data_IF_179309140303
#
_entry.id   IF_179309140303
#
_cell.length_a   1.000
_cell.length_b   1.000
_cell.length_c   1.000
_cell.angle_alpha   90.00
_cell.angle_beta   90.00
_cell.angle_gamma   90.00
#
_symmetry.space_group_name_H-M   'P 1'
#
loop_
_entity.id
_entity.type
_entity.pdbx_description
1 polymer ?
#
# COMPACT_ATOMS: atom_id res chain seq x y z
N UNK A 1 -66.47 -25.49 28.50
CA UNK A 1 -65.15 -25.48 27.69
C UNK A 1 -63.97 -24.51 27.74
N UNK A 2 -62.76 -25.00 27.69
CA UNK A 2 -61.99 -24.44 27.78
C UNK A 2 -61.12 -24.68 26.39
N UNK A 3 -60.70 -23.69 25.72
CA UNK A 3 -60.14 -23.70 24.72
C UNK A 3 -58.54 -23.96 25.03
N UNK A 4 -57.74 -24.92 25.09
CA UNK A 4 -55.96 -24.61 25.06
C UNK A 4 -55.74 -23.90 23.73
N UNK A 5 -55.19 -23.29 23.45
CA UNK A 5 -54.37 -22.71 22.71
C UNK A 5 -52.67 -22.65 22.56
N UNK A 6 -52.52 -23.97 21.98
CA UNK A 6 -51.06 -24.24 22.13
C UNK A 6 -50.25 -22.98 20.98
N UNK A 7 -49.37 -22.81 21.32
CA UNK A 7 -48.31 -21.64 20.72
C UNK A 7 -47.06 -22.85 20.63
N UNK A 8 -47.40 -23.48 19.27
CA UNK A 8 -46.40 -24.17 18.86
C UNK A 8 -45.13 -22.93 18.48
N UNK A 9 -43.66 -22.92 19.13
CA UNK A 9 -43.04 -22.27 19.12
C UNK A 9 -41.61 -22.98 17.85
N UNK A 10 -41.79 -22.80 16.49
CA UNK A 10 -40.90 -23.16 15.64
C UNK A 10 -39.23 -22.53 16.12
N UNK A 11 -38.52 -23.21 16.52
CA UNK A 11 -36.62 -23.37 16.95
C UNK A 11 -36.32 -23.67 15.08
N UNK A 12 -36.56 -22.21 14.81
CA UNK A 12 -35.60 -22.62 13.41
C UNK A 12 -34.08 -22.34 13.95
N UNK A 13 -33.46 -23.38 13.62
CA UNK A 13 -32.48 -24.02 13.50
C UNK A 13 -31.92 -23.78 12.29
N UNK A 14 -31.51 -21.99 13.10
CA UNK A 14 -30.54 -21.01 11.56
C UNK A 14 -29.04 -21.88 11.91
N UNK A 15 -28.44 -22.97 10.56
CA UNK A 15 -27.38 -23.61 10.75
C UNK A 15 -26.60 -22.42 10.19
N UNK A 16 -25.78 -21.62 10.68
CA UNK A 16 -25.00 -20.95 10.89
C UNK A 16 -24.05 -21.60 9.90
N UNK A 17 -23.94 -21.66 8.79
CA UNK A 17 -23.33 -22.33 7.94
C UNK A 17 -22.04 -20.91 7.76
N UNK A 18 -20.60 -21.45 8.30
CA UNK A 18 -19.73 -20.45 8.89
C UNK A 18 -19.69 -20.25 7.10
N UNK A 19 -19.92 -18.75 6.29
CA UNK A 19 -19.35 -18.51 5.16
C UNK A 19 -18.18 -18.43 5.56
N UNK A 20 -17.36 -19.78 5.68
CA UNK A 20 -15.90 -19.39 5.40
C UNK A 20 -15.67 -18.93 3.74
N UNK A 21 -15.34 -17.66 3.74
CA UNK A 21 -14.68 -17.17 2.90
C UNK A 21 -13.39 -17.65 2.65
N UNK A 22 -13.04 -18.56 2.33
CA UNK A 22 -11.66 -18.76 1.70
C UNK A 22 -11.69 -17.93 0.93
N UNK A 23 -11.12 -16.61 1.00
CA UNK A 23 -10.89 -15.63 0.24
C UNK A 23 -9.41 -15.86 -0.06
N UNK A 24 -9.19 -15.71 -1.37
CA UNK A 24 -8.22 -16.32 -2.76
C UNK A 24 -7.62 -14.58 -2.63
N UNK A 25 -5.81 -15.00 -2.59
CA UNK A 25 -4.97 -13.40 -2.79
C UNK A 25 -5.68 -12.93 -3.50
N UNK A 26 -5.93 -11.77 -2.96
CA UNK A 26 -6.72 -10.53 -4.24
C UNK A 26 -7.96 -10.07 -3.59
N UNK A 27 -8.87 -11.17 -2.94
CA UNK A 27 -9.93 -10.15 -2.77
C UNK A 27 -10.27 -8.99 -1.52
N UNK A 28 -9.27 -9.29 -0.48
CA UNK A 28 -9.08 -8.20 0.70
C UNK A 28 -8.05 -7.48 0.47
N UNK A 29 -8.46 -5.78 0.41
CA UNK A 29 -7.50 -4.84 0.20
C UNK A 29 -7.20 -4.61 -0.75
N UNK A 30 -6.65 -3.04 -1.17
CA UNK A 30 -6.68 -2.10 -2.34
C UNK A 30 -6.11 -3.00 -3.25
N UNK A 31 -5.86 -2.83 -4.65
CA UNK A 31 -4.91 -3.65 -6.04
C UNK A 31 -3.35 -2.55 -5.70
N UNK A 32 -2.55 -3.91 -6.02
CA UNK A 32 -1.23 -2.82 -6.05
C UNK A 32 -1.50 -1.99 -7.23
N UNK A 33 -1.14 -0.94 -7.17
CA UNK A 33 -0.80 -0.09 -8.48
C UNK A 33 -0.16 -0.77 -9.93
N UNK A 34 -1.20 -1.55 -10.61
CA UNK A 34 -0.81 -2.58 -10.86
C UNK A 34 -1.39 -3.51 -11.25
N UNK A 35 -2.05 -4.19 -10.09
CA UNK A 35 -3.16 -5.12 -10.19
C UNK A 35 -4.29 -5.15 -10.16
N UNK A 36 -5.03 -3.70 -11.13
CA UNK A 36 -6.59 -4.46 -11.59
C UNK A 36 -7.52 -3.27 -11.56
N UNK A 37 -8.45 -3.40 -12.43
CA UNK A 37 -8.78 -2.03 -13.36
C UNK A 37 -9.25 -0.51 -12.63
N UNK A 38 -8.20 0.02 -12.46
CA UNK A 38 -8.63 1.37 -13.33
C UNK A 38 -9.46 1.30 -14.35
N UNK A 39 -10.26 2.01 -15.02
CA UNK A 39 -9.99 2.07 -16.54
C UNK A 39 -8.50 2.36 -17.19
N UNK A 40 -8.81 1.73 -18.46
CA UNK A 40 -7.25 2.28 -19.24
C UNK A 40 -7.37 3.76 -19.17
N UNK A 41 -8.00 4.83 -19.27
CA UNK A 41 -7.91 6.09 -19.47
C UNK A 41 -7.39 6.47 -17.82
N UNK A 42 -8.32 6.16 -16.90
CA UNK A 42 -7.77 6.51 -15.21
C UNK A 42 -6.79 5.95 -15.25
N UNK A 43 -5.94 5.16 -15.61
CA UNK A 43 -4.14 4.24 -15.31
C UNK A 43 -3.65 5.87 -16.02
N UNK A 44 -3.75 5.86 -17.58
CA UNK A 44 -3.16 6.80 -18.13
C UNK A 44 -3.34 7.81 -17.36
N UNK A 45 -4.38 8.58 -17.01
CA UNK A 45 -4.17 9.96 -16.63
C UNK A 45 -3.37 9.97 -15.18
N UNK A 46 -3.48 8.74 -13.92
CA UNK A 46 -2.30 8.78 -13.52
C UNK A 46 -1.12 8.65 -13.53
N UNK A 47 -0.63 7.94 -14.90
CA UNK A 47 0.51 8.04 -15.30
C UNK A 47 0.86 9.60 -15.15
N UNK A 48 0.63 9.77 -16.75
CA UNK A 48 0.76 11.28 -17.02
C UNK A 48 0.80 12.28 -16.07
N UNK A 49 0.06 12.09 -14.54
CA UNK A 49 0.68 13.06 -13.49
C UNK A 49 1.57 12.82 -12.97
N UNK A 50 2.40 11.76 -12.87
CA UNK A 50 3.54 11.28 -11.88
C UNK A 50 4.54 11.55 -13.06
N UNK A 51 4.40 11.34 -14.48
CA UNK A 51 5.06 11.80 -15.15
C UNK A 51 5.33 13.19 -15.37
N UNK A 52 4.54 14.40 -15.24
CA UNK A 52 4.62 15.52 -15.28
C UNK A 52 5.40 16.11 -13.94
N UNK A 53 5.05 15.41 -12.89
CA UNK A 53 5.48 15.82 -11.74
C UNK A 53 7.10 15.38 -11.43
N UNK A 54 7.69 14.33 -11.78
CA UNK A 54 9.03 13.85 -12.51
C UNK A 54 9.34 15.01 -13.18
N UNK A 55 9.01 15.19 -14.61
CA UNK A 55 9.25 16.32 -15.68
C UNK A 55 9.64 17.56 -14.78
N UNK A 56 8.60 18.17 -13.90
CA UNK A 56 8.70 19.26 -13.62
C UNK A 56 9.87 19.64 -12.31
N UNK A 57 9.85 18.17 -11.24
CA UNK A 57 10.89 18.04 -10.49
C UNK A 57 12.36 18.23 -11.23
N UNK A 58 12.72 17.72 -12.19
CA UNK A 58 13.88 17.28 -13.28
C UNK A 58 14.12 18.97 -13.30
N UNK A 59 13.40 19.74 -14.20
CA UNK A 59 13.19 21.09 -14.53
C UNK A 59 14.17 22.46 -13.42
N UNK A 60 13.63 21.87 -12.46
CA UNK A 60 13.53 22.65 -10.92
C UNK A 60 14.81 22.07 -10.20
N UNK A 61 15.31 20.77 -10.29
CA UNK A 61 16.64 20.64 -10.00
C UNK A 61 17.51 21.10 -11.25
N UNK A 62 17.59 21.29 -12.27
CA UNK A 62 18.57 21.67 -13.25
C UNK A 62 18.55 23.20 -13.06
N UNK A 63 17.16 24.09 -12.84
CA UNK A 63 17.26 25.50 -12.56
C UNK A 63 17.91 25.56 -11.34
N UNK A 64 17.87 24.88 -9.94
CA UNK A 64 18.68 24.93 -8.70
C UNK A 64 20.19 24.61 -9.14
N UNK A 65 20.84 24.32 -10.44
CA UNK A 65 22.35 23.68 -10.40
C UNK A 65 22.80 22.24 -10.08
N UNK A 66 21.75 21.49 -9.60
CA UNK A 66 21.50 20.38 -8.85
C UNK A 66 22.27 18.90 -9.86
N UNK A 67 22.77 18.23 -10.30
CA UNK A 67 22.81 17.31 -11.28
C UNK A 67 21.60 16.15 -11.66
N UNK A 68 21.32 16.86 -12.72
CA UNK A 68 19.89 15.99 -13.12
C UNK A 68 20.07 14.30 -13.21
N UNK A 69 20.09 14.06 -12.10
CA UNK A 69 19.93 12.86 -11.89
C UNK A 69 18.51 12.43 -12.34
N UNK A 70 18.28 11.11 -13.04
CA UNK A 70 17.03 10.63 -13.79
C UNK A 70 15.63 10.69 -12.96
N UNK A 71 15.43 11.54 -12.87
CA UNK A 71 14.26 11.60 -11.47
C UNK A 71 12.98 10.77 -12.34
N UNK A 72 12.76 9.20 -12.01
CA UNK A 72 11.49 8.86 -12.29
C UNK A 72 10.24 8.91 -11.65
N UNK A 73 9.19 8.52 -12.16
CA UNK A 73 7.56 8.12 -11.12
C UNK A 73 8.06 7.46 -10.26
N UNK A 74 7.45 7.49 -9.21
CA UNK A 74 7.70 6.99 -7.90
C UNK A 74 6.93 7.91 -7.38
N UNK A 75 5.92 6.74 -5.65
CA UNK A 75 5.43 7.26 -5.34
C UNK A 75 5.83 6.60 -3.10
N UNK A 76 5.78 7.86 -3.31
CA UNK A 76 5.82 7.40 -1.16
C UNK A 76 4.65 7.01 -0.48
N UNK A 77 4.67 6.00 0.13
CA UNK A 77 3.13 5.91 0.75
C UNK A 77 4.11 5.91 2.16
N UNK A 78 3.72 6.73 3.18
CA UNK A 78 3.52 6.53 4.47
C UNK A 78 2.29 5.97 5.72
N UNK A 79 2.39 5.04 6.23
CA UNK A 79 1.25 4.85 7.00
C UNK A 79 1.97 3.53 7.49
N UNK A 80 1.04 2.83 8.49
CA UNK A 80 1.17 1.79 9.16
C UNK A 80 0.64 0.00 9.08
N UNK A 81 1.83 -0.62 8.90
CA UNK A 81 1.37 -1.82 8.23
C UNK A 81 0.22 -2.48 8.92
N UNK A 82 -0.69 -3.18 8.18
CA UNK A 82 -1.00 -4.11 8.48
C UNK A 82 -0.36 -5.85 8.71
N UNK A 83 -1.26 -7.14 8.81
CA UNK A 83 -0.95 -8.24 8.95
C UNK A 83 -0.21 -8.36 7.83
N UNK A 84 1.15 -9.58 7.91
CA UNK A 84 2.01 -9.58 7.02
C UNK A 84 1.35 -11.22 6.32
N UNK A 85 0.73 -11.27 4.72
CA UNK A 85 0.37 -11.69 3.99
C UNK A 85 1.13 -12.74 3.61
N UNK A 86 2.31 -13.91 3.97
CA UNK A 86 3.25 -14.88 3.30
C UNK A 86 2.94 -15.10 2.14
N UNK A 87 3.60 -15.15 1.11
CA UNK A 87 3.56 -16.13 -0.29
C UNK A 87 4.49 -16.90 -0.36
N UNK A 88 3.99 -18.09 -0.28
CA UNK A 88 5.01 -19.73 -0.39
C UNK A 88 5.75 -19.29 -2.04
N UNK A 89 6.75 -19.87 -2.15
CA UNK A 89 7.90 -19.68 -2.91
C UNK A 89 6.83 -20.48 -4.28
N UNK A 90 6.23 -21.57 -4.20
CA UNK A 90 5.14 -22.48 -5.36
C UNK A 90 4.24 -21.05 -5.91
N UNK A 91 4.13 -19.79 -4.88
CA UNK A 91 3.11 -19.19 -5.36
C UNK A 91 2.98 -17.87 -6.48
N UNK A 92 4.53 -17.82 -5.82
CA UNK A 92 5.29 -16.51 -6.44
C UNK A 92 5.49 -16.23 -8.15
N UNK A 93 5.87 -17.72 -8.64
CA UNK A 93 5.83 -17.77 -10.25
C UNK A 93 4.64 -17.27 -10.75
N UNK A 94 3.27 -17.73 -10.51
CA UNK A 94 2.28 -17.44 -10.67
C UNK A 94 1.77 -16.01 -10.65
N UNK A 95 1.49 -15.33 -9.25
CA UNK A 95 1.93 -13.52 -9.02
C UNK A 95 2.82 -12.99 -10.27
N UNK A 96 3.95 -13.37 -10.47
CA UNK A 96 4.86 -12.73 -10.95
C UNK A 96 4.43 -12.39 -12.54
N UNK A 97 4.12 -13.90 -13.06
CA UNK A 97 3.19 -14.06 -14.53
C UNK A 97 2.32 -13.29 -14.62
N UNK A 98 1.06 -13.40 -13.61
CA UNK A 98 -0.64 -12.64 -13.86
C UNK A 98 -0.23 -11.16 -13.17
N UNK A 99 -0.15 -11.07 -12.45
CA UNK A 99 0.50 -9.70 -11.55
C UNK A 99 1.21 -8.79 -11.87
N UNK A 100 2.62 -9.40 -11.70
CA UNK A 100 4.10 -8.39 -11.85
C UNK A 100 4.00 -7.83 -13.41
N UNK A 101 3.96 -8.63 -14.11
CA UNK A 101 4.66 -8.40 -15.27
C UNK A 101 3.79 -7.62 -16.04
N UNK A 102 1.58 -8.03 -15.96
CA UNK A 102 0.70 -7.31 -16.31
C UNK A 102 0.74 -5.86 -15.83
N UNK A 103 1.33 -5.64 -14.54
CA UNK A 103 1.81 -4.33 -13.86
C UNK A 103 2.79 -3.27 -15.08
N UNK A 104 3.97 -4.19 -15.07
CA UNK A 104 4.91 -3.61 -15.93
C UNK A 104 4.62 -3.16 -16.44
N UNK A 105 4.05 -4.09 -17.74
CA UNK A 105 3.87 -4.11 -19.34
C UNK A 105 2.59 -2.94 -19.15
N UNK A 106 1.71 -2.76 -18.52
CA UNK A 106 1.34 -0.92 -18.59
C UNK A 106 1.54 0.29 -18.21
N UNK A 107 2.75 -0.02 -17.12
CA UNK A 107 3.34 1.35 -16.83
C UNK A 107 4.95 1.39 -18.26
N UNK A 108 5.14 0.18 -18.61
CA UNK A 108 6.32 0.23 -19.54
C UNK A 108 6.11 -0.92 -20.99
N UNK A 109 5.29 -0.57 -21.41
CA UNK A 109 5.37 -0.94 -22.58
C UNK A 109 5.77 -1.80 -23.72
N UNK A 110 6.65 -2.78 -24.24
CA UNK A 110 7.49 -3.35 -24.83
C UNK A 110 8.58 -3.11 -23.53
N UNK A 111 9.19 -3.02 -22.56
CA UNK A 111 10.36 -3.04 -21.45
C UNK A 111 10.11 -4.12 -20.89
N UNK A 112 11.23 -4.75 -21.00
CA UNK A 112 11.66 -5.92 -19.45
C UNK A 112 11.29 -5.56 -18.12
N UNK A 113 10.42 -6.15 -17.27
CA UNK A 113 10.02 -5.79 -15.60
C UNK A 113 11.64 -5.50 -14.84
N UNK A 114 11.68 -4.29 -14.02
CA UNK A 114 12.70 -4.18 -13.35
C UNK A 114 13.09 -5.44 -12.32
N UNK A 115 12.43 -6.09 -11.54
CA UNK A 115 12.83 -7.19 -11.22
C UNK A 115 12.86 -8.42 -11.95
N UNK A 116 13.40 -9.57 -12.33
CA UNK A 116 13.26 -10.75 -12.69
C UNK A 116 12.19 -11.94 -11.78
N UNK A 117 11.99 -12.59 -12.71
CA UNK A 117 10.57 -13.85 -11.49
C UNK A 117 11.89 -14.14 -10.78
N UNK A 118 13.21 -14.77 -11.05
CA UNK A 118 13.91 -15.21 -10.02
C UNK A 118 14.25 -14.06 -8.73
N UNK A 119 14.59 -13.18 -9.01
CA UNK A 119 14.82 -11.78 -8.25
C UNK A 119 13.45 -12.04 -7.26
N UNK A 120 12.37 -11.54 -7.52
CA UNK A 120 11.28 -11.71 -6.84
C UNK A 120 11.00 -13.35 -5.83
N UNK A 121 11.57 -14.16 -6.33
CA UNK A 121 11.39 -15.63 -5.54
C UNK A 121 12.72 -15.86 -4.55
N UNK A 122 13.59 -14.90 -4.89
CA UNK A 122 14.67 -14.98 -3.83
C UNK A 122 14.30 -13.66 -2.95
N UNK A 123 13.87 -12.68 -3.14
CA UNK A 123 13.70 -11.64 -2.10
C UNK A 123 12.31 -11.73 -1.79
N UNK A 124 11.25 -12.08 -1.67
CA UNK A 124 9.83 -11.59 -1.42
C UNK A 124 9.34 -12.62 -0.41
N UNK A 125 8.98 -12.13 0.69
CA UNK A 125 8.60 -12.79 2.06
C UNK A 125 7.11 -12.70 1.65
N UNK A 126 6.41 -11.38 1.33
CA UNK A 126 5.14 -11.85 1.34
C UNK A 126 4.61 -9.93 1.24
N UNK A 127 3.39 -9.97 1.04
CA UNK A 127 2.66 -8.76 0.62
C UNK A 127 2.03 -8.19 2.45
N UNK A 128 2.37 -6.70 2.40
CA UNK A 128 1.02 -5.94 3.92
C UNK A 128 0.52 -4.79 3.05
N UNK A 129 -1.02 -5.03 3.65
CA UNK A 129 -1.37 -3.31 3.58
C UNK A 129 -0.99 -2.47 4.34
N UNK A 130 -0.34 -1.30 3.99
CA UNK A 130 -0.39 0.10 4.24
C UNK A 130 -1.28 1.31 4.52
N UNK A 131 -1.84 0.95 5.85
CA UNK A 131 -3.15 2.02 6.10
C UNK A 131 -2.18 3.17 6.31
N UNK A 132 -3.26 4.43 4.89
CA UNK A 132 -2.59 6.01 5.53
C UNK A 132 -3.46 6.79 5.88
N UNK A 133 -4.68 6.47 6.43
CA UNK A 133 -5.92 6.46 7.49
C UNK A 133 -6.51 5.94 7.64
N UNK A 134 -7.19 5.97 9.09
CA UNK A 134 -8.18 5.44 10.06
C UNK A 134 -8.97 6.88 10.36
N UNK A 135 -10.02 6.74 9.59
CA UNK A 135 -11.76 7.39 10.35
C UNK A 135 -12.35 6.43 10.10
N UNK A 136 -12.59 5.94 11.59
CA UNK A 136 -13.69 4.84 12.05
C UNK A 136 -15.02 5.20 11.10
N UNK A 137 -15.49 4.51 10.38
CA UNK A 137 -16.61 4.71 9.56
C UNK A 137 -16.73 4.81 7.93
N UNK A 138 -15.80 5.52 7.60
CA UNK A 138 -14.83 5.55 6.39
C UNK A 138 -13.37 4.66 5.69
N UNK A 139 -13.91 4.28 4.25
CA UNK A 139 -12.94 3.62 3.71
C UNK A 139 -11.48 3.87 3.90
N UNK A 140 -10.73 3.09 4.45
CA UNK A 140 -9.43 3.76 4.89
C UNK A 140 -8.53 3.59 3.18
N UNK A 141 -7.92 4.04 2.80
CA UNK A 141 -7.14 4.21 1.72
C UNK A 141 -5.70 3.04 1.97
N UNK A 142 -6.03 2.29 1.84
CA UNK A 142 -4.75 0.90 1.95
C UNK A 142 -3.99 0.60 0.62
N UNK A 143 -2.67 0.86 0.96
CA UNK A 143 -1.88 1.06 -0.63
C UNK A 143 -0.89 -0.83 -0.08
N UNK A 144 -1.22 -1.64 -1.06
CA UNK A 144 -0.49 -3.39 -0.94
C UNK A 144 1.13 -3.14 -1.51
N UNK A 145 1.92 -3.29 -0.21
CA UNK A 145 3.45 -3.13 -0.25
C UNK A 145 4.05 -4.64 -0.38
N UNK A 146 4.92 -4.87 -1.18
CA UNK A 146 5.73 -6.13 -1.06
C UNK A 146 6.92 -6.10 0.09
N UNK A 147 7.14 -7.26 0.91
CA UNK A 147 8.25 -6.98 1.97
C UNK A 147 9.09 -8.15 1.63
N UNK A 148 10.21 -7.39 2.13
CA UNK A 148 11.16 -8.55 1.10
C UNK A 148 11.74 -9.40 2.65
N UNK A 149 12.26 -10.61 2.28
CA UNK A 149 12.61 -11.52 3.31
C UNK A 149 13.63 -11.04 4.34
N UNK A 150 14.62 -10.36 3.73
CA UNK A 150 15.15 -9.51 5.20
C UNK A 150 15.08 -8.54 5.41
N UNK A 151 13.03 -7.77 5.65
CA UNK A 151 13.24 -6.68 6.16
C UNK A 151 11.59 -7.55 7.14
N UNK A 152 11.42 -8.57 6.92
CA UNK A 152 10.24 -9.27 7.56
C UNK A 152 10.48 -9.31 9.76
N UNK A 153 11.96 -9.45 9.38
CA UNK A 153 12.16 -9.83 10.97
C UNK A 153 12.54 -7.83 11.22
N UNK A 154 12.36 -7.35 11.03
CA UNK A 154 12.46 -5.66 11.04
C UNK A 154 11.30 -4.85 11.27
N UNK A 155 9.99 -5.48 10.89
CA UNK A 155 9.17 -5.00 10.38
C UNK A 155 7.88 -5.86 11.86
N UNK A 156 7.28 -5.13 12.64
CA UNK A 156 6.03 -5.64 13.83
C UNK A 156 4.98 -5.96 13.29
N UNK A 157 4.45 -6.93 12.26
CA UNK A 157 3.21 -6.93 11.82
C UNK A 157 2.55 -7.10 13.19
N UNK A 158 0.95 -7.22 12.73
CA UNK A 158 0.41 -7.26 13.86
C UNK A 158 -0.30 -8.64 13.72
N UNK A 159 -0.80 -9.13 14.69
CA UNK A 159 -1.19 -10.66 14.21
C UNK A 159 -2.66 -11.08 13.44
N UNK A 160 -2.54 -11.89 12.62
CA UNK A 160 -3.65 -12.27 11.84
C UNK A 160 -4.96 -12.11 12.29
N UNK A 161 -5.07 -12.29 13.37
CA UNK A 161 -6.49 -12.22 14.51
C UNK A 161 -6.83 -10.73 14.91
N UNK A 162 -5.75 -9.87 15.17
CA UNK A 162 -5.92 -9.14 15.52
C UNK A 162 -6.31 -7.37 15.06
N UNK A 163 -5.96 -7.75 13.16
CA UNK A 163 -6.11 -6.81 12.14
C UNK A 163 -7.69 -6.69 11.55
N UNK A 164 -8.45 -7.25 11.79
CA UNK A 164 -9.65 -8.06 11.28
C UNK A 164 -10.99 -7.16 12.03
N UNK A 165 -10.98 -6.61 13.22
CA UNK A 165 -11.84 -6.57 14.32
C UNK A 165 -11.55 -4.80 15.04
N UNK A 166 -10.19 -4.31 14.81
CA UNK A 166 -10.09 -3.41 15.39
C UNK A 166 -8.61 -2.76 14.92
N UNK A 167 -8.79 -1.44 14.61
CA UNK A 167 -7.53 -0.60 13.54
C UNK A 167 -6.62 -0.90 13.87
N UNK A 168 -5.86 -2.30 14.77
CA UNK A 168 -4.86 -2.18 15.25
C UNK A 168 -3.85 -2.40 13.85
N UNK A 169 -3.09 -1.55 13.63
CA UNK A 169 -2.34 -1.10 12.73
C UNK A 169 -0.40 -1.35 13.30
N UNK A 170 0.22 -1.97 12.84
CA UNK A 170 1.81 -2.28 13.20
C UNK A 170 2.46 -1.41 13.07
N UNK A 171 3.69 -1.35 12.97
CA UNK A 171 4.72 -0.25 12.60
C UNK A 171 4.80 0.33 11.81
N UNK A 172 4.55 1.75 11.93
CA UNK A 172 4.42 2.80 10.71
C UNK A 172 6.25 2.51 10.23
N UNK A 173 5.37 2.92 8.60
CA UNK A 173 6.47 2.49 7.75
C UNK A 173 6.45 3.47 6.46
N UNK A 174 7.75 3.43 5.98
CA UNK A 174 7.81 4.30 4.46
C UNK A 174 7.51 2.87 3.60
N UNK A 175 7.27 3.03 2.50
CA UNK A 175 7.03 2.18 1.46
C UNK A 175 7.31 3.08 -0.30
N UNK A 176 7.75 2.45 -0.89
CA UNK A 176 8.37 3.49 -2.36
C UNK A 176 8.16 2.00 -3.60
N UNK A 177 7.01 2.97 -3.89
CA UNK A 177 6.90 2.40 -5.51
C UNK A 177 8.47 1.62 -5.99
N UNK A 178 8.70 1.41 -7.20
CA UNK A 178 10.19 1.03 -7.89
C UNK A 178 9.42 1.33 -9.38
N UNK A 179 9.83 1.25 -10.29
CA UNK A 179 9.58 1.92 -11.84
C UNK A 179 8.60 1.21 -12.40
N UNK A 180 8.02 -0.29 -12.13
CA UNK A 180 6.64 -1.09 -12.63
C UNK A 180 5.30 -1.03 -11.78
N UNK A 181 5.42 0.51 -10.58
CA UNK A 181 4.64 0.15 -9.92
C UNK A 181 4.13 -0.30 -8.59
N UNK A 182 5.03 -1.50 -8.55
CA UNK A 182 5.07 -2.14 -7.16
C UNK A 182 5.74 -1.57 -5.90
N UNK A 183 4.69 -1.32 -4.95
CA UNK A 183 4.97 -1.12 -3.77
C UNK A 183 6.38 -1.75 -2.80
N UNK A 184 7.49 -1.53 -2.38
CA UNK A 184 8.30 -2.05 -1.44
C UNK A 184 8.56 -1.55 0.13
N UNK A 185 8.19 -2.36 1.37
CA UNK A 185 8.55 -1.37 2.30
C UNK A 185 10.19 -1.50 2.84
N UNK A 186 10.34 0.30 2.57
CA UNK A 186 11.33 0.34 2.23
C UNK A 186 12.29 1.37 3.94
N UNK A 187 11.52 1.42 4.58
CA UNK A 187 11.65 1.98 6.02
C UNK A 187 10.69 1.90 7.17
N UNK A 188 11.52 1.47 8.47
CA UNK A 188 10.72 1.40 9.78
C UNK A 188 10.74 2.56 10.02
N UNK A 189 9.81 3.49 9.82
CA UNK A 189 9.61 5.09 10.50
C UNK A 189 9.44 4.79 12.38
N UNK A 190 8.58 4.23 13.15
CA UNK A 190 8.80 4.20 14.24
C UNK A 190 7.89 3.18 14.36
N UNK A 191 8.87 1.99 15.53
CA UNK A 191 8.06 0.79 16.18
C UNK A 191 6.92 1.28 17.20
N UNK A 192 5.77 0.17 16.90
CA UNK A 192 4.46 0.37 17.31
C UNK A 192 4.92 0.03 18.54
N UNK A 193 5.64 -0.88 19.19
CA UNK A 193 5.73 -1.54 20.38
C UNK A 193 6.58 -0.58 21.05
N UNK A 194 7.31 0.54 21.05
CA UNK A 194 7.90 1.50 21.45
C UNK A 194 6.98 2.43 22.23
N UNK A 195 7.40 2.52 23.46
CA UNK A 195 6.89 3.61 24.71
C UNK A 195 6.73 5.02 24.26
N UNK A 196 7.65 5.45 23.08
CA UNK A 196 7.66 6.62 22.56
C UNK A 196 7.21 6.92 21.47
N UNK A 197 6.17 5.80 21.01
CA UNK A 197 5.35 5.75 19.68
C UNK A 197 4.55 7.09 18.88
N UNK A 198 3.94 7.41 19.73
CA UNK A 198 3.07 8.57 19.52
C UNK A 198 4.18 9.75 18.95
N UNK A 199 5.22 9.85 19.95
CA UNK A 199 6.03 11.12 19.97
C UNK A 199 6.92 10.85 18.44
N UNK A 200 7.22 9.58 18.39
CA UNK A 200 7.90 9.30 17.22
C UNK A 200 7.24 9.43 15.88
N UNK A 201 5.48 9.30 15.92
CA UNK A 201 4.51 9.18 14.91
C UNK A 201 4.21 10.61 14.23
N UNK A 202 4.04 11.25 15.23
CA UNK A 202 4.17 12.83 15.22
C UNK A 202 5.03 13.78 14.34
N UNK A 203 5.96 13.22 13.76
CA UNK A 203 7.40 13.35 13.10
C UNK A 203 6.74 13.52 11.76
N UNK A 204 5.91 12.45 11.71
CA UNK A 204 5.35 11.95 10.16
C UNK A 204 4.14 12.58 9.89
N UNK A 205 3.57 12.32 8.52
CA UNK A 205 2.28 12.58 7.78
C UNK A 205 2.28 11.47 7.41
N UNK A 206 0.60 10.92 7.46
CA UNK A 206 0.42 9.22 6.67
C UNK A 206 -0.47 9.75 5.38
N UNK A 207 0.00 9.62 4.21
CA UNK A 207 -0.18 9.70 2.78
C UNK A 207 0.47 8.66 1.98
N UNK A 208 -0.13 9.46 0.86
CA UNK A 208 0.68 9.01 -0.65
C UNK A 208 1.59 10.59 -1.09
N UNK A 209 2.94 10.36 -1.13
CA UNK A 209 3.76 11.50 -1.82
C UNK A 209 4.47 11.64 -2.98
N UNK A 210 4.77 11.82 -3.90
CA UNK A 210 5.69 12.21 -4.85
C UNK A 210 6.64 11.45 -4.68
N UNK A 211 7.48 10.65 -5.10
CA UNK A 211 8.77 10.36 -4.96
C UNK A 211 9.83 11.42 -5.04
N UNK A 212 9.79 11.97 -5.65
CA UNK A 212 10.31 13.18 -6.45
C UNK A 212 10.23 14.80 -5.34
N UNK A 213 9.41 15.24 -5.17
CA UNK A 213 9.02 16.54 -4.64
C UNK A 213 8.81 16.11 -3.28
N UNK A 214 7.93 15.07 -2.53
CA UNK A 214 7.53 15.12 -1.33
C UNK A 214 6.01 15.23 -1.22
N UNK A 215 5.99 15.78 -2.41
CA UNK A 215 4.05 16.87 -1.86
C UNK A 215 3.20 15.30 -1.84
N UNK A 216 2.24 15.93 -1.18
CA UNK A 216 1.10 15.03 -0.81
C UNK A 216 0.66 14.37 -2.21
N UNK A 217 0.01 13.43 -2.84
CA UNK A 217 -0.91 13.26 -3.59
C UNK A 217 -2.55 12.87 -3.51
N UNK A 218 -3.15 13.13 -4.97
CA UNK A 218 -4.54 13.17 -4.46
C UNK A 218 -4.85 11.54 -5.12
N UNK A 219 -6.04 11.19 -5.56
CA UNK A 219 -6.48 9.82 -5.50
C UNK A 219 -5.90 9.40 -6.72
N UNK A 220 -6.15 10.45 -7.93
CA UNK A 220 -5.38 10.17 -9.24
C UNK A 220 -4.05 10.83 -9.37
N UNK A 221 -3.15 10.84 -8.22
CA UNK A 221 -1.66 10.85 -8.56
C UNK A 221 -1.20 12.34 -8.69
N UNK A 222 -2.43 13.34 -9.26
CA UNK A 222 -2.11 14.68 -9.23
C UNK A 222 -1.33 14.88 -7.96
N UNK A 223 -0.45 16.22 -7.59
CA UNK A 223 -0.15 16.90 -7.03
C UNK A 223 -1.38 17.71 -6.09
N UNK A 224 -1.47 17.36 -4.61
CA UNK A 224 -2.33 18.37 -4.09
C UNK A 224 -2.12 19.74 -3.51
N UNK A 225 -2.85 20.57 -4.02
CA UNK A 225 -2.59 21.73 -3.74
C UNK A 225 -1.91 22.94 -2.27
N UNK A 226 -2.80 22.20 -1.62
CA UNK A 226 -2.75 22.08 0.53
C UNK A 226 -2.44 20.92 0.78
N UNK A 227 -1.41 20.06 -0.13
CA UNK A 227 -0.90 19.00 0.50
C UNK A 227 0.13 19.34 1.45
N UNK A 228 -0.21 18.10 2.03
CA UNK A 228 1.52 18.34 3.49
C UNK A 228 2.64 17.83 2.48
N UNK A 229 3.82 18.45 3.06
CA UNK A 229 5.04 17.94 2.28
C UNK A 229 5.72 17.20 3.15
N UNK A 230 6.62 15.74 2.93
CA UNK A 230 7.91 15.69 3.34
C UNK A 230 9.15 15.68 2.94
N UNK A 231 10.02 15.07 3.71
CA UNK A 231 11.72 15.37 2.93
C UNK A 231 11.77 13.57 2.26
N UNK A 232 12.22 13.38 1.40
CA UNK A 232 11.88 12.12 0.40
C UNK A 232 12.75 11.17 0.83
N UNK A 233 13.99 11.51 1.66
CA UNK A 233 14.89 10.69 2.46
C UNK A 233 14.40 10.31 3.40
N UNK A 234 13.85 11.52 4.33
CA UNK A 234 14.17 10.93 5.43
C UNK A 234 12.21 10.92 6.30
N UNK A 235 11.62 11.14 5.19
CA UNK A 235 9.96 11.00 5.28
C UNK A 235 9.46 11.69 6.25
N UNK A 236 10.21 12.66 6.92
CA UNK A 236 9.72 13.69 8.08
C UNK A 236 9.13 15.16 7.26
N UNK A 237 7.79 15.06 8.17
CA UNK A 237 7.40 15.77 7.41
C UNK A 237 8.07 17.55 7.65
N UNK A 238 8.11 18.13 6.27
CA UNK A 238 8.32 19.82 6.49
C UNK A 238 7.04 20.41 6.45
N UNK A 239 7.53 21.59 7.60
CA UNK A 239 6.27 22.30 7.90
C UNK A 239 6.21 23.50 7.16
N UNK A 240 4.65 23.93 6.83
CA UNK A 240 4.17 24.79 6.14
C UNK A 240 4.47 26.06 6.58
N UNK A 241 4.89 26.90 6.01
CA UNK A 241 5.57 28.16 6.18
C UNK A 241 4.45 28.91 5.69
#
# INVERSE_FOLDING_TARGET
MRITTAVVIATATLALSACSTTRGPGEDGYRLPGSGPTSNEEFEKMKGHLEQNAKSSTVKAVAEGAVASTVRPSVITVGNVGSLREVSAEDIPEFYRKSYVVSAEKWHPGVAPAMTEADLIKELAGYTGITTWNIPGFVSRRTTAAVRKADVALVDFPGKFSASFWGTTGDLVAARSNEDGLFFVTSVLCKESASDYSKCADQFVRGNFDGNTGVELERDLSQKSDGSRIDVTTYKAIPKI
#
